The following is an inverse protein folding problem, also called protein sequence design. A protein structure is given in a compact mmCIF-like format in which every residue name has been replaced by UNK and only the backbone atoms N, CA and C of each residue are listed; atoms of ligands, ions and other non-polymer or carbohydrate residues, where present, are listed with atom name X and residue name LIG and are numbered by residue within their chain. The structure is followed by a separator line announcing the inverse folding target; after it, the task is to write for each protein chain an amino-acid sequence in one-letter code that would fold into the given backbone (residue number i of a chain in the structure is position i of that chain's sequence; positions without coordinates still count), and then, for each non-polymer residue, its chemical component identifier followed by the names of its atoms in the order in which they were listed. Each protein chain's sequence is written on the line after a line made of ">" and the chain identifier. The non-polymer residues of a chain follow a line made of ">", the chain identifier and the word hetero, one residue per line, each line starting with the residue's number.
data_IF_355213745242
#
_entry.id   IF_355213745242
#
_cell.length_a   1.000
_cell.length_b   1.000
_cell.length_c   1.000
_cell.angle_alpha   90.00
_cell.angle_beta   90.00
_cell.angle_gamma   90.00
#
_symmetry.space_group_name_H-M   'P 1'
#
loop_
_entity.id
_entity.type
_entity.pdbx_description
1 polymer ?
#
# COMPACT_ATOMS: atom_id res chain seq x y z
N UNK A 1 70.57 22.78 -26.83
CA UNK A 1 70.93 22.71 -25.84
C UNK A 1 69.85 22.36 -25.25
N UNK A 2 70.02 21.17 -24.13
CA UNK A 2 69.48 20.59 -22.59
C UNK A 2 68.01 20.81 -22.78
N UNK A 3 67.43 19.63 -22.89
CA UNK A 3 67.79 18.02 -22.11
C UNK A 3 67.48 18.96 -20.14
N UNK A 4 66.28 18.16 -19.91
CA UNK A 4 66.17 17.57 -18.42
C UNK A 4 64.81 16.73 -18.75
N UNK A 5 65.14 16.23 -18.70
CA UNK A 5 63.75 14.58 -18.50
C UNK A 5 63.34 14.40 -17.21
N UNK A 6 62.48 14.35 -16.59
CA UNK A 6 62.19 14.04 -15.53
C UNK A 6 61.11 12.67 -15.32
N UNK A 7 61.66 11.66 -15.40
CA UNK A 7 60.98 10.12 -15.74
C UNK A 7 60.64 9.70 -14.05
N UNK A 8 59.74 8.89 -13.96
CA UNK A 8 59.68 8.41 -12.47
C UNK A 8 57.75 8.22 -12.41
N UNK A 9 56.91 7.74 -11.89
CA UNK A 9 57.05 6.36 -12.32
C UNK A 9 55.25 5.53 -12.65
N UNK A 10 55.04 4.87 -13.42
CA UNK A 10 54.06 4.37 -13.50
C UNK A 10 53.54 3.00 -12.48
N UNK A 11 52.70 3.14 -11.53
CA UNK A 11 52.56 2.16 -11.18
C UNK A 11 51.21 1.21 -11.48
N UNK A 12 51.39 -0.09 -12.14
CA UNK A 12 50.92 -1.02 -12.31
C UNK A 12 50.05 -1.86 -11.01
N UNK A 13 49.07 -2.65 -11.48
CA UNK A 13 47.92 -2.86 -10.65
C UNK A 13 48.54 -4.07 -9.99
N UNK A 14 48.11 -4.51 -8.76
CA UNK A 14 48.42 -5.35 -8.37
C UNK A 14 47.75 -6.39 -8.28
N UNK A 15 48.10 -7.52 -8.54
CA UNK A 15 47.93 -9.12 -9.34
C UNK A 15 47.39 -9.70 -7.80
N UNK A 16 46.47 -10.74 -8.36
CA UNK A 16 45.98 -11.45 -7.14
C UNK A 16 46.63 -12.48 -6.67
N UNK A 17 46.80 -13.08 -5.57
CA UNK A 17 46.93 -14.85 -5.15
C UNK A 17 45.41 -15.40 -5.19
N UNK A 18 45.69 -16.44 -6.06
CA UNK A 18 44.90 -17.36 -5.96
C UNK A 18 45.47 -18.44 -5.19
N UNK A 19 44.74 -18.97 -4.35
CA UNK A 19 44.47 -20.30 -4.08
C UNK A 19 43.70 -20.75 -2.80
N UNK A 20 43.00 -22.12 -3.19
CA UNK A 20 42.79 -23.05 -2.07
C UNK A 20 40.93 -22.83 -2.25
N UNK A 21 40.66 -24.03 -3.35
CA UNK A 21 39.49 -25.05 -2.98
C UNK A 21 39.81 -26.25 -1.84
N UNK A 22 38.78 -25.77 -0.53
CA UNK A 22 38.53 -27.13 0.17
C UNK A 22 37.83 -26.83 1.04
N UNK A 23 36.65 -27.85 0.56
CA UNK A 23 35.55 -28.02 1.55
C UNK A 23 33.88 -26.86 1.90
N UNK A 24 32.97 -27.38 1.23
CA UNK A 24 32.02 -27.14 1.92
C UNK A 24 31.05 -28.12 0.99
N UNK A 25 30.88 -29.56 1.27
CA UNK A 25 30.15 -30.72 1.22
C UNK A 25 29.01 -29.81 0.77
N UNK A 26 28.02 -29.96 -0.17
CA UNK A 26 26.82 -29.90 -0.18
C UNK A 26 25.34 -31.30 0.70
N UNK A 27 25.02 -30.24 1.72
CA UNK A 27 24.51 -31.17 2.90
C UNK A 27 23.01 -31.54 2.21
N UNK A 28 23.03 -32.68 1.10
CA UNK A 28 21.77 -33.40 0.45
C UNK A 28 21.14 -34.28 1.51
N UNK A 29 20.02 -33.22 1.83
CA UNK A 29 18.94 -33.96 2.45
C UNK A 29 17.97 -33.90 1.47
N UNK A 30 17.86 -35.87 1.40
CA UNK A 30 16.52 -36.21 0.41
C UNK A 30 15.90 -35.87 0.70
N UNK A 31 14.63 -35.18 0.02
CA UNK A 31 13.39 -35.13 0.05
C UNK A 31 12.58 -36.53 -0.72
N UNK A 32 11.32 -36.81 0.28
CA UNK A 32 10.95 -38.52 -0.74
C UNK A 32 10.27 -38.29 -1.86
N UNK A 33 11.07 -39.41 -2.81
CA UNK A 33 9.89 -39.47 -3.80
C UNK A 33 8.10 -39.48 -4.01
N UNK A 34 7.81 -38.67 -4.32
CA UNK A 34 6.30 -38.85 -4.97
C UNK A 34 6.31 -39.00 -6.16
N UNK A 35 5.97 -40.92 -6.21
CA UNK A 35 5.77 -41.62 -7.03
C UNK A 35 4.43 -41.54 -7.62
N UNK A 36 3.93 -40.30 -8.97
CA UNK A 36 2.49 -40.36 -9.05
C UNK A 36 2.09 -40.75 -10.28
N UNK A 37 3.11 -42.11 -10.96
CA UNK A 37 2.32 -42.76 -12.17
C UNK A 37 2.96 -44.22 -12.03
N UNK A 38 1.92 -44.61 -11.07
CA UNK A 38 1.42 -45.85 -11.06
C UNK A 38 0.49 -45.90 -12.10
N UNK A 39 0.85 -46.60 -13.34
CA UNK A 39 -0.51 -47.09 -14.20
C UNK A 39 -0.72 -48.44 -13.82
N UNK A 40 -2.02 -48.53 -13.44
CA UNK A 40 -2.69 -50.05 -13.63
C UNK A 40 -4.02 -49.82 -14.26
N UNK A 41 -4.30 -50.68 -15.08
CA UNK A 41 -4.42 -51.24 -16.21
C UNK A 41 -6.48 -50.79 -16.13
N UNK A 42 -6.92 -50.53 -16.85
CA UNK A 42 -8.27 -51.35 -16.86
C UNK A 42 -8.85 -52.36 -17.20
N UNK A 43 -9.45 -53.03 -16.51
CA UNK A 43 -10.30 -54.05 -16.62
C UNK A 43 -11.92 -53.47 -16.27
N UNK A 44 -12.68 -54.06 -17.27
CA UNK A 44 -13.96 -53.85 -17.26
C UNK A 44 -14.50 -55.19 -16.34
N UNK A 45 -15.43 -55.08 -15.69
CA UNK A 45 -16.57 -55.95 -15.09
C UNK A 45 -18.18 -55.75 -15.19
N UNK A 46 -19.14 -56.16 -15.02
CA UNK A 46 -20.05 -56.01 -15.70
C UNK A 46 -21.42 -55.27 -14.25
N UNK A 47 -22.26 -55.00 -14.81
CA UNK A 47 -23.55 -54.83 -13.51
C UNK A 47 -24.25 -56.03 -13.42
N UNK A 48 -24.47 -55.92 -12.42
CA UNK A 48 -25.36 -56.86 -11.63
C UNK A 48 -25.73 -56.12 -10.02
N UNK A 49 -27.35 -56.04 -10.04
CA UNK A 49 -27.94 -55.62 -9.02
C UNK A 49 -28.10 -56.46 -8.09
N UNK A 50 -27.51 -55.80 -6.98
CA UNK A 50 -28.34 -56.40 -5.70
C UNK A 50 -28.40 -55.42 -4.40
N UNK A 51 -29.48 -55.14 -3.81
CA UNK A 51 -30.03 -54.33 -2.68
C UNK A 51 -29.25 -54.16 -1.53
N UNK A 52 -28.72 -53.33 -1.01
CA UNK A 52 -27.94 -53.10 0.02
C UNK A 52 -28.50 -51.22 0.66
N UNK A 53 -29.75 -51.75 1.50
CA UNK A 53 -30.14 -50.46 2.72
C UNK A 53 -28.80 -50.61 3.13
N UNK A 54 -28.19 -49.25 3.16
CA UNK A 54 -27.03 -49.13 4.34
C UNK A 54 -26.98 -47.34 4.16
N UNK A 55 -27.33 -47.03 5.82
CA UNK A 55 -27.70 -45.95 6.31
C UNK A 55 -27.79 -44.30 5.56
N UNK A 56 -28.93 -44.04 6.00
CA UNK A 56 -29.13 -42.50 6.54
C UNK A 56 -27.53 -41.72 7.30
N UNK A 57 -27.20 -41.25 6.58
CA UNK A 57 -25.97 -40.54 7.08
C UNK A 57 -26.72 -39.98 8.61
N UNK A 58 -26.42 -40.44 9.64
CA UNK A 58 -26.55 -40.03 10.83
C UNK A 58 -26.16 -38.61 10.99
N UNK A 59 -26.84 -38.01 10.82
CA UNK A 59 -26.01 -36.38 11.41
C UNK A 59 -25.45 -36.34 12.48
N UNK A 60 -24.19 -36.26 12.64
CA UNK A 60 -23.27 -36.11 13.64
C UNK A 60 -23.92 -34.86 14.07
N UNK A 61 -24.22 -34.95 15.15
CA UNK A 61 -24.13 -34.22 16.23
C UNK A 61 -22.88 -33.19 16.23
N UNK A 62 -22.99 -31.99 15.78
CA UNK A 62 -22.16 -31.02 16.07
C UNK A 62 -20.93 -30.88 16.75
N UNK A 63 -19.60 -32.03 16.65
CA UNK A 63 -18.85 -31.82 17.59
C UNK A 63 -18.42 -30.48 18.10
N UNK A 64 -18.87 -29.87 19.16
CA UNK A 64 -18.60 -28.78 19.33
C UNK A 64 -17.02 -28.75 20.24
N UNK A 65 -16.67 -29.58 19.93
CA UNK A 65 -15.22 -30.19 20.69
C UNK A 65 -13.94 -28.77 19.48
N UNK A 66 -13.51 -28.28 20.47
CA UNK A 66 -11.86 -27.41 20.15
C UNK A 66 -11.14 -27.47 18.76
N UNK A 67 -11.00 -28.96 19.01
CA UNK A 67 -10.58 -29.79 18.27
C UNK A 67 -11.21 -29.51 16.88
N UNK A 68 -12.51 -29.83 16.66
CA UNK A 68 -13.25 -29.75 15.07
C UNK A 68 -13.19 -28.60 14.72
N UNK A 69 -13.46 -27.52 15.67
CA UNK A 69 -13.16 -25.97 15.32
C UNK A 69 -12.34 -25.53 14.47
N UNK A 70 -10.88 -25.96 15.12
CA UNK A 70 -9.37 -26.00 14.23
C UNK A 70 -9.54 -26.61 13.03
N UNK A 71 -9.77 -27.55 13.24
CA UNK A 71 -9.94 -28.63 11.76
C UNK A 71 -10.94 -27.68 10.84
N UNK A 72 -12.28 -27.30 11.02
CA UNK A 72 -12.78 -26.53 9.99
C UNK A 72 -12.29 -24.99 9.78
N UNK A 73 -11.63 -24.61 10.64
CA UNK A 73 -10.98 -23.24 10.62
C UNK A 73 -9.65 -23.22 9.25
N UNK A 74 -8.68 -24.23 9.78
CA UNK A 74 -7.87 -25.00 8.81
C UNK A 74 -8.17 -25.33 7.35
N UNK A 75 -9.57 -26.00 7.10
CA UNK A 75 -10.65 -26.16 5.88
C UNK A 75 -10.45 -25.22 5.21
N UNK A 76 -11.29 -24.39 5.47
CA UNK A 76 -12.02 -22.48 5.17
C UNK A 76 -10.80 -21.65 5.06
N UNK A 77 -9.49 -22.04 5.45
CA UNK A 77 -8.42 -20.67 4.94
C UNK A 77 -7.82 -21.66 4.35
N UNK A 78 -7.84 -23.18 4.08
CA UNK A 78 -7.45 -23.82 2.52
C UNK A 78 -7.98 -23.52 1.39
N UNK A 79 -9.55 -23.78 1.52
CA UNK A 79 -10.31 -22.99 0.60
C UNK A 79 -10.31 -21.90 0.03
N UNK A 80 -10.14 -20.81 0.65
CA UNK A 80 -9.99 -19.33 0.78
C UNK A 80 -8.41 -19.44 0.01
N UNK A 81 -7.55 -20.45 0.49
CA UNK A 81 -5.87 -19.63 -0.68
C UNK A 81 -6.70 -20.46 -1.85
N UNK A 82 -7.31 -21.91 -1.85
CA UNK A 82 -7.30 -22.23 -2.78
C UNK A 82 -8.34 -21.45 -4.01
N UNK A 83 -9.11 -20.52 -3.47
CA UNK A 83 -10.36 -19.69 -3.47
C UNK A 83 -9.38 -18.64 -4.92
N UNK A 84 -8.51 -17.57 -3.61
CA UNK A 84 -7.55 -16.77 -4.19
C UNK A 84 -6.92 -17.12 -5.08
N UNK A 85 -6.20 -18.53 -5.29
CA UNK A 85 -5.38 -18.91 -6.35
C UNK A 85 -5.71 -18.87 -7.59
N UNK A 86 -7.30 -19.63 -7.69
CA UNK A 86 -7.92 -19.90 -8.68
C UNK A 86 -8.52 -18.51 -9.51
N UNK A 87 -8.27 -17.42 -8.25
CA UNK A 87 -8.81 -15.91 -8.95
C UNK A 87 -7.95 -15.34 -9.38
N UNK A 88 -7.03 -16.06 -9.09
CA UNK A 88 -5.32 -15.18 -9.70
C UNK A 88 -5.17 -15.65 -11.21
N UNK A 89 -5.49 -16.98 -11.06
CA UNK A 89 -5.01 -17.79 -12.43
C UNK A 89 -6.33 -17.11 -13.57
N UNK A 90 -7.70 -17.07 -12.76
CA UNK A 90 -8.58 -16.23 -14.14
C UNK A 90 -8.14 -15.13 -14.50
N UNK A 91 -7.50 -13.87 -13.53
CA UNK A 91 -7.39 -12.79 -13.91
C UNK A 91 -6.32 -12.53 -14.48
N UNK A 92 -5.19 -13.86 -14.44
CA UNK A 92 -3.98 -13.81 -15.48
C UNK A 92 -4.21 -13.78 -16.91
N UNK A 93 -5.40 -15.25 -17.17
CA UNK A 93 -5.74 -15.63 -18.18
C UNK A 93 -6.74 -14.48 -18.47
N UNK A 94 -7.45 -13.88 -18.25
CA UNK A 94 -8.66 -12.99 -18.53
C UNK A 94 -7.56 -11.50 -19.10
N UNK A 95 -6.28 -11.22 -18.59
CA UNK A 95 -5.43 -10.37 -18.90
C UNK A 95 -4.81 -10.98 -20.09
N UNK A 96 -4.39 -11.76 -20.00
CA UNK A 96 -3.89 -12.45 -21.57
C UNK A 96 -5.04 -12.11 -22.48
N UNK A 97 -6.27 -12.80 -22.13
CA UNK A 97 -6.97 -12.68 -23.45
C UNK A 97 -7.27 -11.05 -23.92
N UNK A 98 -7.61 -10.52 -23.09
CA UNK A 98 -7.51 -8.93 -23.58
C UNK A 98 -6.29 -8.49 -24.24
N UNK A 99 -5.15 -8.40 -23.75
CA UNK A 99 -3.95 -8.79 -24.44
C UNK A 99 -4.21 -8.92 -25.94
N UNK A 100 -4.42 -10.53 -26.26
CA UNK A 100 -4.65 -11.02 -27.65
C UNK A 100 -5.92 -10.77 -28.46
N UNK A 101 -7.06 -9.93 -27.70
CA UNK A 101 -8.40 -9.38 -28.46
C UNK A 101 -7.16 -7.96 -28.63
N UNK A 102 -6.88 -7.26 -27.98
CA UNK A 102 -6.51 -6.03 -28.49
C UNK A 102 -5.26 -6.11 -29.61
N UNK A 103 -4.49 -6.94 -29.39
CA UNK A 103 -3.98 -7.06 -30.20
C UNK A 103 -3.92 -7.15 -31.71
N UNK A 104 -5.56 -8.86 -31.88
CA UNK A 104 -5.68 -8.66 -32.90
C UNK A 104 -6.62 -7.57 -33.46
N UNK A 105 -7.33 -6.66 -32.83
CA UNK A 105 -7.93 -5.56 -32.93
C UNK A 105 -6.72 -4.66 -33.61
N UNK A 106 -5.86 -4.22 -33.15
CA UNK A 106 -5.02 -3.49 -34.31
C UNK A 106 -4.08 -4.10 -35.43
N UNK A 107 -4.23 -5.09 -35.60
CA UNK A 107 -4.29 -6.27 -36.28
C UNK A 107 -5.23 -5.61 -38.08
N UNK A 108 -6.50 -5.88 -37.43
CA UNK A 108 -7.48 -5.78 -38.17
C UNK A 108 -7.76 -4.34 -38.67
N UNK A 109 -7.60 -3.30 -37.69
CA UNK A 109 -7.53 -1.29 -38.14
C UNK A 109 -6.73 -1.44 -39.08
N UNK A 110 -5.46 -1.46 -38.68
CA UNK A 110 -4.47 -1.24 -39.30
C UNK A 110 -3.12 -2.04 -39.35
N UNK A 111 -2.80 -2.73 -40.53
CA UNK A 111 -1.81 -3.90 -40.29
C UNK A 111 -0.53 -3.13 -40.51
N UNK A 112 -0.52 -2.12 -40.97
CA UNK A 112 1.14 -1.88 -41.80
C UNK A 112 1.76 -1.11 -39.95
N UNK A 113 0.98 0.14 -39.43
CA UNK A 113 1.52 0.11 -37.86
C UNK A 113 1.58 -0.85 -37.18
N UNK A 114 1.02 -1.94 -37.27
CA UNK A 114 0.76 -2.92 -36.37
C UNK A 114 2.37 -4.14 -36.41
N UNK A 115 2.77 -4.11 -37.81
CA UNK A 115 4.01 -4.74 -38.25
C UNK A 115 5.10 -3.91 -38.14
N UNK A 116 5.20 -2.40 -38.19
CA UNK A 116 6.07 -1.51 -38.13
C UNK A 116 6.28 -1.77 -36.42
N UNK A 117 5.09 -1.43 -35.49
CA UNK A 117 5.41 -1.19 -33.85
C UNK A 117 6.23 -2.30 -33.30
N UNK A 118 5.74 -3.68 -34.61
CA UNK A 118 6.60 -5.00 -34.02
C UNK A 118 7.70 -5.17 -34.35
N UNK A 119 8.08 -4.87 -35.36
CA UNK A 119 9.88 -4.52 -36.44
C UNK A 119 9.54 -6.14 -36.92
N UNK A 120 8.40 -5.79 -37.77
CA UNK A 120 8.34 -7.30 -38.48
C UNK A 120 8.33 -7.17 -40.08
N UNK A 121 8.61 -7.46 -40.91
CA UNK A 121 8.38 -7.17 -42.30
C UNK A 121 7.04 -7.70 -42.51
N UNK A 122 5.87 -7.09 -43.11
CA UNK A 122 4.85 -8.09 -43.20
C UNK A 122 4.75 -8.77 -44.30
N UNK A 123 5.75 -8.87 -45.71
CA UNK A 123 5.81 -10.46 -46.62
C UNK A 123 6.65 -11.35 -45.59
N UNK A 124 7.87 -10.84 -45.16
CA UNK A 124 7.97 -12.34 -44.07
C UNK A 124 7.28 -12.71 -42.96
N UNK A 125 6.35 -12.11 -42.82
CA UNK A 125 5.35 -12.80 -41.78
C UNK A 125 4.72 -13.50 -42.34
N UNK A 126 4.13 -13.29 -43.81
CA UNK A 126 3.47 -14.09 -44.49
C UNK A 126 3.74 -15.47 -44.92
N UNK A 127 5.11 -14.77 -45.59
CA UNK A 127 5.90 -16.40 -46.24
C UNK A 127 6.12 -17.01 -44.79
N UNK A 128 6.39 -16.96 -44.14
CA UNK A 128 6.62 -17.49 -42.80
C UNK A 128 5.36 -18.59 -42.37
N UNK A 129 4.47 -17.61 -42.19
CA UNK A 129 3.22 -18.07 -41.43
C UNK A 129 2.69 -19.32 -42.99
N UNK A 130 2.13 -18.67 -44.27
CA UNK A 130 2.32 -20.11 -45.02
C UNK A 130 3.18 -21.07 -44.97
N UNK A 131 4.68 -20.91 -45.19
CA UNK A 131 5.38 -21.90 -44.62
C UNK A 131 5.58 -22.62 -43.73
N UNK A 132 4.56 -22.59 -42.31
CA UNK A 132 4.52 -23.14 -41.20
C UNK A 132 3.19 -24.13 -41.36
N UNK A 133 2.22 -23.23 -42.04
CA UNK A 133 1.14 -23.91 -42.46
C UNK A 133 0.90 -25.19 -43.39
N UNK A 134 1.84 -25.08 -44.29
CA UNK A 134 2.59 -26.11 -45.03
C UNK A 134 2.80 -27.41 -44.80
N UNK A 135 3.93 -27.17 -44.43
CA UNK A 135 5.18 -27.96 -43.44
C UNK A 135 4.45 -28.17 -42.00
N UNK A 136 3.74 -28.10 -41.31
CA UNK A 136 3.22 -28.70 -40.26
C UNK A 136 4.57 -28.27 -39.13
N UNK A 137 5.44 -27.34 -39.54
CA UNK A 137 6.99 -26.84 -39.00
C UNK A 137 6.77 -25.57 -37.95
N UNK A 138 6.06 -25.53 -36.38
CA UNK A 138 6.11 -24.29 -36.19
C UNK A 138 6.82 -23.26 -35.70
N UNK A 139 8.01 -23.90 -36.23
CA UNK A 139 9.39 -22.88 -35.66
C UNK A 139 9.69 -21.80 -36.56
N UNK A 140 9.84 -20.61 -35.23
CA UNK A 140 10.35 -19.78 -35.92
C UNK A 140 11.30 -18.95 -36.65
N UNK A 141 11.09 -18.39 -37.74
CA UNK A 141 11.88 -17.55 -38.95
C UNK A 141 13.57 -17.11 -38.10
N UNK A 142 14.14 -17.05 -38.93
CA UNK A 142 15.90 -16.48 -38.08
C UNK A 142 14.91 -14.59 -37.72
N UNK A 143 14.53 -13.72 -38.74
CA UNK A 143 13.88 -12.79 -38.13
C UNK A 143 12.72 -13.03 -37.60
N UNK A 144 11.94 -13.14 -37.13
CA UNK A 144 10.70 -13.50 -35.79
C UNK A 144 11.44 -13.72 -34.86
N UNK A 145 12.74 -14.61 -34.68
CA UNK A 145 14.02 -14.59 -34.01
C UNK A 145 13.87 -13.70 -33.29
N UNK A 146 14.81 -12.87 -34.35
CA UNK A 146 15.31 -11.37 -33.86
C UNK A 146 14.48 -10.18 -33.42
N UNK A 147 13.94 -10.11 -33.64
CA UNK A 147 12.58 -9.27 -33.56
C UNK A 147 11.86 -9.51 -32.22
N UNK A 148 12.01 -10.71 -31.85
CA UNK A 148 11.69 -11.05 -30.59
C UNK A 148 12.69 -10.82 -29.61
N UNK A 149 13.94 -11.65 -29.81
CA UNK A 149 15.26 -10.87 -28.89
C UNK A 149 15.10 -9.26 -28.77
N UNK A 150 14.97 -8.40 -29.50
CA UNK A 150 15.12 -7.12 -30.43
C UNK A 150 13.81 -6.40 -29.23
N UNK A 151 12.94 -7.35 -28.75
CA UNK A 151 12.01 -6.84 -28.17
C UNK A 151 11.84 -7.41 -26.56
N UNK A 152 12.28 -8.42 -26.48
CA UNK A 152 12.59 -8.59 -25.23
C UNK A 152 13.80 -7.40 -24.80
N UNK A 153 14.84 -7.42 -25.04
CA UNK A 153 16.03 -6.56 -24.70
C UNK A 153 15.43 -5.28 -24.04
N UNK A 154 14.62 -4.40 -25.63
CA UNK A 154 13.98 -3.36 -24.90
C UNK A 154 13.09 -3.37 -23.68
N UNK A 155 12.48 -4.78 -23.65
CA UNK A 155 11.95 -4.62 -22.55
C UNK A 155 12.12 -4.98 -21.32
N UNK A 156 14.03 -5.62 -21.25
CA UNK A 156 14.35 -5.89 -20.17
C UNK A 156 15.33 -4.14 -19.59
N UNK A 157 15.55 -3.31 -20.67
CA UNK A 157 15.83 -2.33 -20.92
C UNK A 157 15.12 -0.83 -20.19
N UNK A 158 13.71 -1.05 -20.26
CA UNK A 158 13.12 -0.74 -19.58
C UNK A 158 12.98 -0.94 -18.27
N UNK A 159 12.33 -2.30 -17.98
CA UNK A 159 12.38 -2.40 -16.60
C UNK A 159 13.27 -2.33 -15.43
N UNK A 160 14.90 -2.60 -16.20
CA UNK A 160 16.13 -1.87 -15.49
C UNK A 160 16.45 -0.54 -15.25
N UNK A 161 15.43 0.46 -16.23
CA UNK A 161 15.01 1.88 -16.06
C UNK A 161 14.33 2.22 -14.98
N UNK A 162 13.07 1.33 -15.07
CA UNK A 162 12.34 1.49 -14.06
C UNK A 162 12.79 0.93 -13.02
N UNK A 163 13.55 0.15 -12.70
CA UNK A 163 13.93 -0.61 -11.48
C UNK A 163 14.96 0.87 -10.43
N UNK A 164 15.96 1.28 -11.53
CA UNK A 164 16.75 2.17 -10.85
C UNK A 164 16.22 3.24 -10.89
N UNK A 165 14.91 4.25 -11.59
CA UNK A 165 14.70 5.36 -11.16
C UNK A 165 13.98 4.97 -9.91
N UNK A 166 13.52 3.65 -9.23
CA UNK A 166 12.48 3.37 -8.53
C UNK A 166 13.83 3.44 -7.06
N UNK A 167 14.82 2.86 -7.74
CA UNK A 167 15.71 2.87 -6.47
C UNK A 167 16.40 3.85 -6.10
N UNK A 168 16.29 4.80 -7.40
CA UNK A 168 17.07 6.34 -6.82
C UNK A 168 15.72 7.30 -6.12
N UNK A 169 14.84 6.80 -6.24
CA UNK A 169 13.65 8.03 -5.88
C UNK A 169 13.54 7.45 -4.29
N UNK A 170 13.45 5.78 -4.17
CA UNK A 170 13.76 5.30 -2.56
C UNK A 170 15.33 5.60 -1.82
N UNK A 171 16.29 6.18 -2.43
CA UNK A 171 17.67 6.64 -1.99
C UNK A 171 17.82 8.44 -1.70
N UNK A 172 16.82 9.06 -2.71
CA UNK A 172 16.61 10.26 -2.11
C UNK A 172 15.34 10.38 -1.01
N UNK A 173 14.41 9.75 -0.95
CA UNK A 173 13.61 10.04 -0.04
C UNK A 173 14.19 9.34 1.67
N UNK A 174 14.70 8.08 1.29
CA UNK A 174 15.99 7.98 2.60
C UNK A 174 16.99 9.16 3.40
N UNK A 175 17.62 9.85 1.94
CA UNK A 175 18.43 10.59 2.55
C UNK A 175 17.68 11.68 2.93
N UNK A 176 16.57 12.17 2.39
CA UNK A 176 15.76 13.52 2.89
C UNK A 176 15.34 13.33 4.39
N UNK A 177 14.80 12.03 4.34
CA UNK A 177 14.23 11.57 6.01
C UNK A 177 15.34 11.44 7.37
N UNK A 178 16.70 10.99 6.82
CA UNK A 178 17.86 11.62 7.77
C UNK A 178 18.09 12.69 7.95
N UNK A 179 17.86 13.84 7.06
CA UNK A 179 18.32 14.96 7.14
C UNK A 179 17.46 15.79 8.23
N UNK A 180 16.44 15.52 7.73
CA UNK A 180 15.07 16.00 8.33
C UNK A 180 15.08 15.24 9.97
N UNK A 181 15.52 13.61 10.06
CA UNK A 181 15.41 13.34 11.32
C UNK A 181 16.94 14.03 12.04
N UNK A 182 17.72 14.13 11.67
CA UNK A 182 18.87 15.16 12.18
C UNK A 182 18.18 16.52 12.42
N UNK A 183 17.64 17.38 11.77
CA UNK A 183 17.20 18.62 12.12
C UNK A 183 16.26 18.41 13.19
N UNK A 184 15.60 17.42 12.92
CA UNK A 184 14.47 17.48 14.45
C UNK A 184 15.22 16.92 15.86
N UNK A 185 16.03 16.19 15.21
CA UNK A 185 16.95 15.73 16.60
C UNK A 185 17.93 17.24 17.58
N UNK A 186 18.32 18.29 16.14
CA UNK A 186 19.30 19.51 17.19
C UNK A 186 17.83 20.11 17.62
N UNK A 187 16.66 20.26 17.13
CA UNK A 187 15.34 21.16 17.40
C UNK A 187 15.17 20.63 18.95
N UNK A 188 14.75 19.06 19.11
CA UNK A 188 14.93 18.37 20.33
C UNK A 188 15.83 18.57 21.37
N UNK A 189 17.19 18.56 20.93
CA UNK A 189 18.77 18.83 21.54
C UNK A 189 18.29 20.13 22.16
N UNK A 190 18.02 21.12 21.48
CA UNK A 190 17.69 22.53 22.31
C UNK A 190 16.67 22.95 22.84
N UNK A 191 15.61 22.23 22.58
CA UNK A 191 14.37 22.06 23.66
C UNK A 191 14.68 21.23 24.98
N UNK A 192 15.61 20.56 24.70
CA UNK A 192 16.17 19.84 26.06
C UNK A 192 17.06 21.04 27.27
N UNK A 193 17.64 21.63 26.60
CA UNK A 193 19.02 22.51 26.94
C UNK A 193 18.57 23.61 26.98
N UNK A 194 17.27 23.84 27.32
CA UNK A 194 16.87 25.43 27.59
C UNK A 194 15.30 25.32 28.25
N UNK A 195 15.17 25.89 29.24
CA UNK A 195 14.51 26.36 30.28
C UNK A 195 13.58 27.26 29.81
N UNK A 196 14.06 28.08 29.19
CA UNK A 196 12.95 29.58 28.63
C UNK A 196 11.87 29.66 28.25
N UNK A 197 11.93 28.40 27.39
CA UNK A 197 10.33 27.78 26.50
C UNK A 197 9.75 27.55 27.34
N UNK A 198 8.70 27.08 28.68
CA UNK A 198 8.03 26.53 28.71
C UNK A 198 6.93 25.75 28.15
N UNK A 199 6.13 26.45 27.51
CA UNK A 199 5.01 26.37 26.83
C UNK A 199 4.94 25.71 25.63
N UNK A 200 6.36 25.77 24.61
CA UNK A 200 6.56 25.07 23.79
C UNK A 200 6.93 23.95 23.65
N UNK A 201 7.99 23.76 24.89
CA UNK A 201 8.56 22.64 25.61
C UNK A 201 7.21 21.31 26.05
N UNK A 202 5.87 22.30 26.24
CA UNK A 202 4.68 20.91 26.79
C UNK A 202 3.69 21.00 25.31
N UNK A 203 3.36 21.78 24.35
CA UNK A 203 2.69 21.73 23.84
C UNK A 203 3.25 21.55 22.29
N UNK A 204 4.59 21.79 22.43
CA UNK A 204 4.97 21.59 20.59
C UNK A 204 6.05 20.46 20.37
N UNK A 205 5.77 19.51 19.46
CA UNK A 205 7.07 18.64 18.96
C UNK A 205 8.29 19.20 18.22
N UNK A 206 9.21 18.95 18.13
CA UNK A 206 10.07 19.19 16.68
C UNK A 206 9.45 19.23 15.36
N UNK A 207 9.06 18.52 14.94
CA UNK A 207 8.37 18.53 13.63
C UNK A 207 7.32 19.54 13.97
N UNK A 208 6.80 20.43 14.54
CA UNK A 208 6.18 21.50 14.66
C UNK A 208 6.65 22.73 15.02
N UNK A 209 7.59 22.93 15.62
CA UNK A 209 8.47 24.39 15.52
C UNK A 209 9.23 24.02 13.96
N UNK A 210 9.83 23.26 13.54
CA UNK A 210 10.31 22.83 12.34
C UNK A 210 8.98 23.43 11.03
N UNK A 211 8.07 23.11 11.06
CA UNK A 211 7.43 23.30 10.52
C UNK A 211 6.83 24.98 10.50
N UNK A 212 6.87 25.50 11.58
CA UNK A 212 6.90 26.99 12.01
C UNK A 212 8.13 27.91 11.10
N UNK A 213 9.05 27.16 11.45
CA UNK A 213 10.39 27.71 10.68
C UNK A 213 9.80 27.96 9.63
N UNK A 214 9.73 26.76 8.49
CA UNK A 214 9.67 26.35 7.04
C UNK A 214 8.61 27.73 6.34
N UNK A 215 7.21 27.94 7.40
CA UNK A 215 6.66 28.68 7.03
C UNK A 215 6.58 30.05 7.32
N UNK A 216 7.94 30.54 8.20
CA UNK A 216 8.15 31.49 8.60
C UNK A 216 8.71 32.09 7.32
N UNK A 217 9.70 31.21 6.97
CA UNK A 217 10.42 31.17 5.61
C UNK A 217 9.85 31.15 4.64
N UNK A 218 9.33 30.99 4.24
CA UNK A 218 8.12 30.36 2.67
C UNK A 218 7.63 32.06 2.89
N UNK A 219 7.11 32.91 3.47
CA UNK A 219 6.53 33.97 4.04
C UNK A 219 7.43 35.38 3.42
N UNK A 220 8.47 35.06 4.59
CA UNK A 220 9.55 36.30 4.63
C UNK A 220 10.88 36.12 3.72
N UNK A 221 10.92 34.74 3.33
CA UNK A 221 11.97 34.63 2.55
C UNK A 221 13.39 34.58 3.95
N UNK A 222 13.27 34.70 5.14
CA UNK A 222 14.50 35.07 6.14
C UNK A 222 14.77 33.68 7.18
N UNK A 223 15.55 33.42 6.99
CA UNK A 223 16.22 31.73 7.69
C UNK A 223 16.00 32.67 9.00
N UNK A 224 15.37 31.61 9.99
CA UNK A 224 14.92 31.88 11.63
C UNK A 224 15.60 31.09 12.02
N UNK A 225 16.48 31.42 13.48
CA UNK A 225 17.53 30.85 13.88
C UNK A 225 16.68 30.10 15.46
N UNK A 226 17.25 29.17 15.91
CA UNK A 226 16.34 28.50 16.72
C UNK A 226 15.86 29.19 17.84
N UNK A 227 16.62 29.83 18.64
CA UNK A 227 16.11 30.59 19.38
C UNK A 227 15.06 31.38 19.25
N UNK A 228 15.20 32.52 17.98
CA UNK A 228 14.18 33.38 17.64
C UNK A 228 12.88 32.60 17.34
N UNK A 229 13.00 31.68 17.06
CA UNK A 229 11.39 30.55 16.33
C UNK A 229 10.85 30.02 17.56
N UNK A 230 11.68 29.59 18.58
CA UNK A 230 10.69 28.95 19.94
C UNK A 230 10.71 31.24 20.49
N UNK A 231 10.78 31.77 20.72
CA UNK A 231 10.57 33.05 20.83
C UNK A 231 9.36 32.96 20.69
N UNK A 232 9.25 33.26 19.24
CA UNK A 232 8.16 33.48 18.13
C UNK A 232 7.25 32.75 18.33
N UNK A 233 7.14 31.21 18.86
CA UNK A 233 6.19 30.48 18.77
C UNK A 233 5.59 30.54 20.29
N UNK A 234 6.25 30.55 21.13
CA UNK A 234 6.10 31.07 22.58
C UNK A 234 5.08 32.18 22.88
N UNK A 235 5.43 33.59 22.24
CA UNK A 235 5.04 34.63 22.02
C UNK A 235 3.39 34.08 21.53
N UNK A 236 3.13 33.33 20.43
CA UNK A 236 2.06 33.41 19.72
C UNK A 236 1.51 32.35 20.80
N UNK A 237 1.84 31.36 21.26
CA UNK A 237 1.11 30.63 22.01
C UNK A 237 0.75 31.12 23.57
N UNK A 238 1.14 32.15 24.02
CA UNK A 238 0.93 33.04 25.23
C UNK A 238 -0.03 33.92 24.48
N UNK A 239 0.09 33.96 23.26
CA UNK A 239 -1.48 35.36 23.26
C UNK A 239 -2.40 34.81 22.92
N UNK A 240 -2.49 33.54 22.33
CA UNK A 240 -3.45 32.57 22.03
C UNK A 240 -4.18 31.88 23.48
N UNK A 241 -3.25 31.52 24.43
CA UNK A 241 -4.13 31.23 25.89
C UNK A 241 -4.53 32.72 26.46
N UNK A 242 -3.93 33.80 26.44
CA UNK A 242 -4.37 34.84 26.89
C UNK A 242 -5.42 35.37 25.89
N UNK A 243 -5.53 35.30 24.94
CA UNK A 243 -6.91 35.54 23.99
C UNK A 243 -7.98 34.30 24.54
N UNK A 244 -7.72 32.87 25.01
CA UNK A 244 -8.35 31.98 25.57
C UNK A 244 -9.32 32.18 26.86
N UNK A 245 -8.39 33.13 27.79
CA UNK A 245 -8.75 33.01 28.91
C UNK A 245 -9.29 34.54 29.43
N UNK A 246 -9.06 35.49 28.26
CA UNK A 246 -9.94 36.52 28.42
C UNK A 246 -11.25 37.06 27.97
N UNK A 247 -11.36 35.50 26.80
CA UNK A 247 -12.81 35.62 26.39
C UNK A 247 -13.59 35.71 27.41
N UNK A 248 -14.84 36.95 27.38
CA UNK A 248 -16.18 36.53 28.22
C UNK A 248 -16.80 35.49 27.99
N UNK A 249 -16.68 34.86 27.37
CA UNK A 249 -18.33 33.36 26.91
C UNK A 249 -16.80 32.32 27.77
N UNK A 250 -16.20 31.99 27.73
CA UNK A 250 -15.02 31.11 28.59
C UNK A 250 -14.91 31.68 30.09
N UNK A 251 -14.86 32.61 30.50
CA UNK A 251 -15.01 33.43 31.71
C UNK A 251 -16.43 33.50 32.64
N UNK A 252 -17.87 33.21 31.23
CA UNK A 252 -18.86 33.43 31.87
C UNK A 252 -19.24 31.62 32.32
N UNK A 253 -18.58 30.84 31.63
CA UNK A 253 -18.82 29.58 31.74
C UNK A 253 -17.85 28.92 32.49
N UNK A 254 -16.57 29.57 33.00
CA UNK A 254 -16.04 29.32 33.98
C UNK A 254 -16.62 30.03 35.39
N UNK A 255 -16.88 31.00 35.46
CA UNK A 255 -17.81 31.63 36.69
C UNK A 255 -19.03 30.47 37.15
N UNK A 256 -19.59 30.35 36.00
CA UNK A 256 -21.04 29.47 35.67
C UNK A 256 -20.41 27.87 36.79
N UNK A 257 -19.77 27.62 36.21
CA UNK A 257 -18.89 26.15 36.33
C UNK A 257 -18.26 26.06 38.21
N UNK A 258 -18.41 27.27 38.53
CA UNK A 258 -16.89 27.41 39.57
C UNK A 258 -18.18 27.72 40.70
N UNK A 259 -19.00 28.61 40.44
CA UNK A 259 -20.16 29.05 41.64
C UNK A 259 -19.90 30.45 42.17
N UNK A 260 -18.82 31.15 41.60
CA UNK A 260 -18.14 32.41 41.77
C UNK A 260 -19.04 33.32 41.51
N UNK A 261 -20.35 33.32 40.95
CA UNK A 261 -21.95 34.11 40.64
C UNK A 261 -22.83 34.32 41.57
N UNK A 262 -22.24 33.90 43.15
CA UNK A 262 -22.84 33.89 44.38
C UNK A 262 -22.81 35.16 44.98
N UNK A 263 -23.07 36.60 44.38
CA UNK A 263 -23.22 37.49 45.09
C UNK A 263 -23.23 38.70 43.66
N UNK A 264 -24.92 38.74 42.95
CA UNK A 264 -25.14 40.04 42.73
C UNK A 264 -26.45 39.97 41.67
N UNK A 265 -27.32 38.25 42.07
CA UNK A 265 -28.49 38.53 41.52
C UNK A 265 -29.58 38.13 42.52
N UNK A 266 -29.72 38.82 43.50
CA UNK A 266 -30.39 39.24 44.32
C UNK A 266 -31.96 40.06 43.79
N UNK A 267 -32.45 40.28 42.53
CA UNK A 267 -33.21 40.87 42.00
C UNK A 267 -34.16 40.35 41.02
N UNK A 268 -34.19 39.19 40.60
CA UNK A 268 -35.38 38.71 39.66
C UNK A 268 -35.55 37.19 39.55
N UNK A 269 -36.63 36.91 40.48
CA UNK A 269 -37.28 35.88 40.56
C UNK A 269 -37.92 35.84 39.15
N UNK A 270 -37.84 35.37 38.38
CA UNK A 270 -39.13 35.23 37.26
C UNK A 270 -39.87 34.01 38.00
N UNK A 271 -41.27 34.33 37.85
CA UNK A 271 -42.26 33.51 38.54
C UNK A 271 -41.74 32.17 37.31
N UNK A 272 -41.68 31.55 38.19
CA UNK A 272 -41.77 30.13 37.48
C UNK A 272 -43.56 29.59 37.29
N UNK A 273 -43.83 29.71 36.43
CA UNK A 273 -45.73 29.47 36.06
C UNK A 273 -45.42 28.01 35.58
N UNK A 274 -45.81 26.97 36.46
CA UNK A 274 -45.92 25.77 35.98
C UNK A 274 -46.63 25.23 34.85
N UNK A 275 -46.35 26.01 33.74
CA UNK A 275 -46.74 25.45 32.31
C UNK A 275 -45.32 24.31 31.80
N UNK A 276 -45.36 23.00 31.97
CA UNK A 276 -45.19 21.90 31.55
C UNK A 276 -45.50 21.71 30.22
N UNK A 277 -44.42 22.38 29.48
CA UNK A 277 -44.50 22.08 27.62
C UNK A 277 -43.67 20.96 27.97
N UNK A 278 -44.35 20.06 27.81
CA UNK A 278 -43.52 18.50 27.58
C UNK A 278 -43.30 18.48 26.11
N UNK A 279 -42.18 19.05 25.36
CA UNK A 279 -42.20 19.13 24.12
C UNK A 279 -41.24 18.45 24.07
N UNK A 280 -41.63 16.97 23.75
CA UNK A 280 -41.59 15.28 23.89
C UNK A 280 -40.02 15.76 22.68
N UNK A 281 -39.06 15.25 23.18
CA UNK A 281 -37.86 15.20 22.02
C UNK A 281 -38.62 14.16 21.28
N UNK A 282 -38.16 14.14 20.08
CA UNK A 282 -38.59 12.95 19.18
C UNK A 282 -37.92 11.69 19.44
N UNK A 283 -38.20 11.00 20.10
CA UNK A 283 -37.02 9.62 20.31
C UNK A 283 -36.70 9.14 19.08
N UNK A 284 -35.10 9.05 19.24
CA UNK A 284 -34.36 8.37 18.35
C UNK A 284 -35.04 6.68 18.10
N UNK A 285 -36.27 6.23 17.07
CA UNK A 285 -35.64 5.10 16.84
C UNK A 285 -34.71 4.18 16.75
N UNK A 286 -33.86 3.20 17.53
CA UNK A 286 -32.58 2.65 17.28
C UNK A 286 -33.02 1.98 15.71
N UNK A 287 -31.95 2.07 15.14
CA UNK A 287 -32.24 1.80 13.62
C UNK A 287 -32.84 0.28 13.22
N UNK A 288 -32.05 -0.49 14.46
CA UNK A 288 -32.74 -1.84 14.32
C UNK A 288 -34.20 -2.77 14.44
N UNK A 289 -35.18 -1.52 14.52
CA UNK A 289 -36.64 -1.87 14.12
C UNK A 289 -37.29 -1.03 13.32
N UNK A 290 -36.37 -0.86 12.27
CA UNK A 290 -36.84 0.07 11.24
C UNK A 290 -37.35 -0.66 9.82
N UNK A 291 -38.48 -0.68 9.10
CA UNK A 291 -38.50 -1.87 8.10
C UNK A 291 -37.46 -0.92 7.10
N UNK A 292 -37.35 -2.07 5.83
CA UNK A 292 -36.27 -1.02 4.43
C UNK A 292 -36.74 -0.08 4.06
N UNK A 293 -38.28 -0.15 3.83
CA UNK A 293 -39.08 0.65 3.17
C UNK A 293 -39.49 2.21 3.95
N UNK A 294 -39.21 2.22 5.51
CA UNK A 294 -39.43 3.26 6.53
C UNK A 294 -37.53 3.69 5.81
N UNK A 295 -36.66 3.09 6.22
CA UNK A 295 -35.27 3.39 6.36
C UNK A 295 -35.25 4.18 4.89
N UNK A 296 -35.68 3.78 3.76
CA UNK A 296 -35.89 4.32 2.08
C UNK A 296 -36.56 5.50 2.34
N UNK A 297 -37.15 5.91 2.61
CA UNK A 297 -38.29 7.22 2.70
C UNK A 297 -37.63 8.32 3.83
N UNK A 298 -36.77 7.55 4.94
CA UNK A 298 -36.16 8.58 6.14
C UNK A 298 -34.51 8.99 4.98
N UNK A 299 -34.11 8.68 3.83
CA UNK A 299 -32.70 9.15 3.28
C UNK A 299 -32.86 9.54 2.18
N UNK A 300 -34.04 9.40 1.75
CA UNK A 300 -34.45 10.18 0.29
C UNK A 300 -34.46 11.50 0.06
N UNK A 301 -34.05 12.55 0.63
CA UNK A 301 -33.94 13.81 1.05
C UNK A 301 -32.56 14.46 1.72
N UNK A 302 -31.83 13.67 2.28
CA UNK A 302 -30.90 13.58 3.36
C UNK A 302 -29.17 13.49 1.73
N UNK A 303 -29.81 12.36 1.12
CA UNK A 303 -28.36 12.05 0.63
C UNK A 303 -28.18 13.07 -0.17
N UNK A 304 -28.43 14.31 -1.00
CA UNK A 304 -27.84 15.15 -2.06
C UNK A 304 -28.41 16.68 -1.86
N UNK A 305 -27.85 16.79 -0.81
CA UNK A 305 -27.60 18.77 -0.33
C UNK A 305 -26.52 18.59 0.69
#
# INVERSE_FOLDING_TARGET
>A
MSEAAETVEAEAPAEAPAEDLAGLVPDTEEMPDFDIYQEEEAEVTEVTGATKETEIPKEESPDTSWSSRVKKDRQLRKKEIEFKRKEQEIAQRESQVQSLEGARERILKDPHEFFKSQGIDPLDFYTDWTNRIATGNNTPSPGARLSATEKELSELKQELIRRDTAARQRNEASQQKEVLNQYYGKINGFMDSTEEYPLTKEQCSAPDVAEGIAAYYQETGVELGFKEAFQMIENGLREKEDSIFNDPAVIAKFKKHHGLEASNSRGKRSRLTLSNNLQTQPTKTPADDMSDEEIYDFWKGKLFT
#
